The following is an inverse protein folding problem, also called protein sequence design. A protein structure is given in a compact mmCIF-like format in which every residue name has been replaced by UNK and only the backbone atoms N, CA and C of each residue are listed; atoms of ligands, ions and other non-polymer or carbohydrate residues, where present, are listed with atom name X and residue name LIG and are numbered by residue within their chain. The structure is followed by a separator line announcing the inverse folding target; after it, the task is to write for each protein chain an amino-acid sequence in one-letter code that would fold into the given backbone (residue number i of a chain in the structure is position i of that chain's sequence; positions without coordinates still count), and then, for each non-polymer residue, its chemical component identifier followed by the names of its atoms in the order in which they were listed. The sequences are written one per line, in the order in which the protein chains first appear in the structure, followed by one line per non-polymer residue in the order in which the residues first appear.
data_IF_208208442114
#
_entry.id   IF_208208442114
#
_cell.length_a   1.000
_cell.length_b   1.000
_cell.length_c   1.000
_cell.angle_alpha   90.00
_cell.angle_beta   90.00
_cell.angle_gamma   90.00
#
_symmetry.space_group_name_H-M   'P 1'
#
loop_
_entity.id
_entity.type
_entity.pdbx_description
1 polymer ?
#
# COMPACT_ATOMS: atom_id res chain seq x y z
N UNK A 1 24.03 -0.39 -9.26
CA UNK A 1 22.98 -0.94 -8.68
C UNK A 1 22.93 -2.52 -9.18
N UNK A 2 22.23 -3.77 -7.98
CA UNK A 2 22.54 -4.82 -8.50
C UNK A 2 21.32 -4.96 -9.68
N UNK A 3 21.21 -6.00 -10.23
CA UNK A 3 20.41 -5.96 -11.29
C UNK A 3 19.03 -6.80 -10.86
N UNK A 4 18.83 -7.35 -9.68
CA UNK A 4 17.78 -7.62 -9.03
C UNK A 4 17.11 -6.27 -9.00
N UNK A 5 17.25 -5.81 -7.84
CA UNK A 5 17.13 -4.22 -7.55
C UNK A 5 15.84 -3.55 -9.04
N UNK A 6 16.86 -3.37 -9.83
CA UNK A 6 16.29 -3.14 -10.57
C UNK A 6 14.96 -3.63 -11.88
N UNK A 7 15.36 -5.20 -11.33
CA UNK A 7 13.93 -5.79 -11.75
C UNK A 7 12.76 -5.97 -11.06
N UNK A 8 12.60 -5.74 -9.62
CA UNK A 8 12.02 -5.44 -8.79
C UNK A 8 11.20 -4.22 -8.81
N UNK A 9 11.87 -3.44 -9.03
CA UNK A 9 11.29 -2.00 -9.27
C UNK A 9 10.30 -2.25 -11.06
N UNK A 10 11.23 -2.92 -11.56
CA UNK A 10 10.21 -2.89 -13.01
C UNK A 10 9.01 -3.69 -12.90
N UNK A 11 9.22 -4.25 -11.88
CA UNK A 11 7.82 -5.66 -11.77
C UNK A 11 6.96 -4.63 -10.70
N UNK A 12 7.31 -4.01 -10.06
CA UNK A 12 6.43 -3.02 -9.05
C UNK A 12 5.44 -1.57 -10.12
N UNK A 13 6.09 -1.28 -11.02
CA UNK A 13 5.92 -0.60 -12.28
C UNK A 13 4.70 -0.78 -13.10
N UNK A 14 4.79 -2.15 -13.30
CA UNK A 14 4.01 -2.76 -13.74
C UNK A 14 2.77 -2.96 -13.65
N UNK A 15 2.26 -2.28 -12.12
CA UNK A 15 1.26 -2.94 -11.58
C UNK A 15 0.54 -1.23 -11.45
N UNK A 16 1.17 -0.10 -11.86
CA UNK A 16 1.11 1.31 -12.03
C UNK A 16 -0.10 1.51 -12.76
N UNK A 17 -1.21 2.23 -12.15
CA UNK A 17 -2.61 2.50 -12.81
C UNK A 17 -3.59 1.36 -12.26
N UNK A 18 -3.55 0.16 -11.03
CA UNK A 18 -3.88 -0.37 -11.13
C UNK A 18 -4.88 -0.22 -9.60
N UNK A 19 -5.40 -1.65 -8.82
CA UNK A 19 -6.18 -1.83 -7.66
C UNK A 19 -5.61 -3.28 -6.89
N UNK A 20 -5.54 -3.06 -5.54
CA UNK A 20 -4.86 -4.21 -5.30
C UNK A 20 -5.94 -4.36 -3.73
N UNK A 21 -5.74 -5.80 -4.22
CA UNK A 21 -7.22 -5.81 -3.18
C UNK A 21 -6.43 -7.16 -2.03
N UNK A 22 -7.22 -6.52 -0.72
CA UNK A 22 -7.35 -7.47 0.26
C UNK A 22 -8.13 -8.63 0.41
N UNK A 23 -7.72 -9.72 0.63
CA UNK A 23 -8.50 -11.11 0.52
C UNK A 23 -8.34 -11.54 1.21
N UNK A 24 -9.04 -12.68 1.76
CA UNK A 24 -8.93 -14.06 2.66
C UNK A 24 -9.44 -15.09 3.03
N UNK A 25 -9.87 -15.68 1.46
CA UNK A 25 -10.21 -16.57 0.79
C UNK A 25 -9.83 -16.94 -0.57
N UNK A 26 -9.82 -18.00 -1.63
CA UNK A 26 -9.48 -18.12 -2.69
C UNK A 26 -10.97 -17.66 -3.89
N UNK A 27 -12.42 -17.36 -3.25
CA UNK A 27 -13.21 -17.13 -3.95
C UNK A 27 -12.80 -15.44 -3.70
N UNK A 28 -13.02 -15.07 -2.70
CA UNK A 28 -12.38 -13.45 -2.95
C UNK A 28 -11.38 -13.17 -3.72
N UNK A 29 -10.25 -13.84 -3.98
CA UNK A 29 -9.40 -13.70 -5.30
C UNK A 29 -9.97 -13.57 -6.24
N UNK A 30 -10.93 -14.76 -6.68
CA UNK A 30 -11.31 -14.51 -8.21
C UNK A 30 -12.16 -13.82 -8.12
N UNK A 31 -13.00 -12.94 -7.28
CA UNK A 31 -13.90 -11.75 -7.03
C UNK A 31 -12.96 -10.46 -7.79
N UNK A 32 -11.64 -10.29 -7.19
CA UNK A 32 -10.72 -9.19 -6.99
C UNK A 32 -10.47 -9.23 -8.20
N UNK A 33 -9.46 -10.56 -8.96
CA UNK A 33 -9.31 -10.34 -10.29
C UNK A 33 -10.32 -10.79 -11.59
N UNK A 34 -11.48 -11.43 -11.28
CA UNK A 34 -12.73 -10.85 -12.15
C UNK A 34 -12.92 -9.54 -12.29
N UNK A 35 -12.90 -8.75 -10.74
CA UNK A 35 -13.09 -7.10 -11.13
C UNK A 35 -11.86 -6.21 -11.95
N UNK A 36 -11.21 -7.08 -12.06
CA UNK A 36 -9.60 -6.43 -12.85
C UNK A 36 -8.84 -5.89 -11.68
N UNK A 37 -8.47 -6.48 -10.72
CA UNK A 37 -7.65 -6.17 -9.81
C UNK A 37 -6.30 -6.45 -10.30
N UNK A 38 -5.13 -5.53 -10.00
CA UNK A 38 -3.90 -6.42 -10.48
C UNK A 38 -2.88 -6.92 -9.73
N UNK A 39 -3.48 -6.97 -8.56
CA UNK A 39 -2.75 -7.97 -7.51
C UNK A 39 -3.77 -8.33 -6.76
N UNK A 40 -3.62 -9.03 -6.05
CA UNK A 40 -4.42 -9.62 -4.12
C UNK A 40 -3.35 -9.22 -3.41
N UNK A 41 -3.93 -9.12 -1.93
CA UNK A 41 -2.82 -9.42 -0.71
C UNK A 41 -3.81 -10.26 -0.04
N UNK A 42 -3.41 -11.41 0.17
CA UNK A 42 -3.80 -12.68 0.58
C UNK A 42 -3.55 -12.00 2.62
N UNK A 43 -4.25 -12.08 2.93
CA UNK A 43 -4.68 -11.72 4.43
C UNK A 43 -5.64 -12.93 5.23
N UNK A 44 -5.26 -14.14 6.66
CA UNK A 44 -6.50 -14.34 7.32
C UNK A 44 -7.20 -13.52 7.71
N UNK A 45 -6.94 -12.12 7.92
CA UNK A 45 -7.83 -11.39 8.63
C UNK A 45 -7.38 -9.31 7.90
N UNK A 46 -8.69 -9.16 7.25
CA UNK A 46 -8.73 -7.80 6.75
C UNK A 46 -8.54 -7.00 7.82
N UNK A 47 -8.10 -5.52 7.54
CA UNK A 47 -7.89 -4.85 8.39
C UNK A 47 -8.68 -4.34 9.52
N UNK A 48 -9.79 -4.14 9.19
CA UNK A 48 -11.01 -3.99 10.01
C UNK A 48 -11.23 -4.96 11.11
N UNK A 49 -11.24 -6.32 11.08
CA UNK A 49 -11.12 -7.56 11.76
C UNK A 49 -9.98 -7.43 13.00
N UNK A 50 -8.79 -7.37 11.80
CA UNK A 50 -7.65 -6.99 13.09
C UNK A 50 -7.41 -5.72 14.13
N UNK A 51 -8.63 -4.87 14.01
CA UNK A 51 -9.21 -3.89 14.84
C UNK A 51 -9.99 -4.36 16.06
N UNK A 52 -10.48 -5.03 15.42
CA UNK A 52 -12.05 -5.67 16.22
C UNK A 52 -11.64 -6.54 17.07
N UNK A 53 -10.48 -7.64 16.71
CA UNK A 53 -10.11 -8.54 17.29
C UNK A 53 -9.04 -7.90 18.46
N UNK A 54 -8.33 -6.85 18.39
CA UNK A 54 -7.17 -6.78 18.95
C UNK A 54 -6.02 -7.21 19.38
N UNK A 55 -5.47 -7.00 20.25
CA UNK A 55 -3.75 -8.09 20.58
C UNK A 55 -3.26 -8.13 19.20
N UNK A 56 -2.14 -9.30 19.08
CA UNK A 56 -0.77 -9.93 18.70
C UNK A 56 -1.28 -10.00 17.10
N UNK A 57 -1.22 -9.20 15.76
CA UNK A 57 -1.45 -9.77 14.56
C UNK A 57 -0.31 -10.26 13.69
N UNK A 58 -0.16 -11.36 12.91
CA UNK A 58 0.75 -12.04 12.62
C UNK A 58 0.73 -12.07 11.18
N UNK A 59 2.16 -12.74 11.03
CA UNK A 59 1.76 -13.43 9.36
C UNK A 59 0.33 -13.91 9.01
N UNK A 60 0.35 -14.46 8.12
CA UNK A 60 -1.51 -15.60 7.59
C UNK A 60 -0.63 -16.62 7.75
N UNK A 61 -1.18 -17.96 7.49
CA UNK A 61 -1.15 -18.79 7.61
C UNK A 61 -0.48 -19.00 6.41
N UNK A 62 0.77 -20.14 5.57
CA UNK A 62 0.95 -20.10 4.43
C UNK A 62 0.13 -21.00 3.50
N UNK A 63 -0.38 -21.76 4.29
CA UNK A 63 -1.26 -22.57 3.26
C UNK A 63 -2.73 -21.85 3.30
N UNK A 64 -3.20 -21.35 3.66
CA UNK A 64 -4.30 -20.31 3.19
C UNK A 64 -3.79 -19.42 2.05
N UNK A 65 -2.45 -19.00 2.11
CA UNK A 65 -1.30 -17.93 1.16
C UNK A 65 -1.27 -19.05 -0.12
N UNK A 66 -1.22 -20.03 0.00
CA UNK A 66 -1.16 -21.13 -1.29
C UNK A 66 -2.15 -21.29 -1.86
N UNK A 67 -3.09 -21.39 -1.31
CA UNK A 67 -4.85 -21.62 -1.66
C UNK A 67 -5.16 -20.31 -2.50
N UNK A 68 -4.79 -19.16 -2.28
CA UNK A 68 -5.05 -18.00 -3.03
C UNK A 68 -4.11 -17.78 -3.88
N UNK A 69 -2.91 -18.52 -3.78
CA UNK A 69 -2.16 -18.25 -5.27
C UNK A 69 -2.45 -19.21 -6.47
N UNK A 70 -2.47 -20.22 -5.72
CA UNK A 70 -3.40 -21.24 -6.80
C UNK A 70 -4.69 -21.04 -7.56
N UNK A 71 -5.72 -20.07 -6.97
CA UNK A 71 -6.87 -19.79 -7.35
C UNK A 71 -6.97 -18.31 -8.19
N UNK A 72 -5.94 -17.47 -8.38
CA UNK A 72 -5.67 -16.99 -9.42
C UNK A 72 -4.46 -16.69 -10.09
N UNK A 73 -4.58 -16.35 -11.32
CA UNK A 73 -2.92 -15.58 -12.05
C UNK A 73 -2.76 -14.75 -11.91
N UNK A 74 -3.48 -13.42 -11.21
CA UNK A 74 -2.63 -12.36 -11.05
C UNK A 74 -1.79 -12.07 -9.83
N UNK A 75 -0.88 -11.40 -9.45
CA UNK A 75 0.36 -11.26 -8.51
C UNK A 75 -0.17 -11.51 -7.14
N UNK A 76 0.38 -12.02 -6.47
CA UNK A 76 -0.48 -12.81 -4.74
C UNK A 76 0.63 -11.78 -3.85
N UNK A 77 0.29 -10.48 -3.54
CA UNK A 77 1.21 -10.51 -2.16
C UNK A 77 0.71 -10.78 -0.58
N UNK A 78 2.36 -11.03 0.71
CA UNK A 78 1.64 -11.42 1.72
C UNK A 78 2.09 -10.11 2.41
N UNK A 79 1.65 -10.24 4.00
CA UNK A 79 2.24 -9.22 4.63
C UNK A 79 3.07 -10.15 6.14
N UNK A 80 4.12 -9.55 6.34
CA UNK A 80 5.21 -9.40 7.21
C UNK A 80 5.17 -8.70 8.00
N UNK A 81 5.36 -8.87 9.85
CA UNK A 81 5.38 -7.95 10.82
C UNK A 81 6.84 -6.87 10.24
N UNK A 82 6.63 -5.82 11.08
CA UNK A 82 7.91 -4.69 10.68
C UNK A 82 8.79 -5.93 11.34
N UNK A 83 10.60 -5.88 10.85
CA UNK A 83 11.32 -6.45 11.46
C UNK A 83 11.39 -7.64 11.44
N UNK A 84 10.71 -8.62 11.16
CA UNK A 84 10.61 -10.02 11.37
C UNK A 84 11.16 -10.83 10.23
N UNK A 85 12.62 -10.86 10.22
CA UNK A 85 13.08 -11.46 8.75
C UNK A 85 12.76 -12.97 8.53
N UNK A 86 12.43 -13.27 9.76
CA UNK A 86 11.68 -14.68 9.74
C UNK A 86 10.58 -15.38 8.76
N UNK A 87 9.78 -14.15 8.74
CA UNK A 87 8.23 -14.54 8.76
C UNK A 87 8.42 -14.00 6.93
N UNK A 88 9.89 -12.69 6.45
CA UNK A 88 10.19 -12.71 5.28
C UNK A 88 10.62 -13.63 4.20
N UNK A 89 11.21 -14.73 5.20
CA UNK A 89 12.00 -15.87 4.74
C UNK A 89 11.14 -17.14 4.40
N UNK A 90 10.05 -17.29 5.37
CA UNK A 90 8.81 -18.04 4.88
C UNK A 90 8.01 -17.18 3.73
N UNK A 91 7.38 -16.29 3.42
CA UNK A 91 6.76 -16.09 2.64
C UNK A 91 7.60 -16.04 1.22
N UNK A 92 9.43 -15.79 1.02
CA UNK A 92 9.98 -15.67 0.04
C UNK A 92 10.14 -17.42 0.11
N UNK A 93 10.21 -18.22 1.28
CA UNK A 93 10.07 -20.05 0.29
C UNK A 93 8.91 -20.58 -0.16
N UNK A 94 8.15 -19.72 0.03
CA UNK A 94 6.56 -20.09 -0.21
C UNK A 94 6.18 -19.43 -2.15
N UNK A 95 7.71 -18.80 -2.44
CA UNK A 95 7.41 -18.16 -3.62
C UNK A 95 6.67 -17.24 -4.02
N UNK A 96 5.92 -15.86 -3.05
CA UNK A 96 5.29 -14.86 -2.69
C UNK A 96 5.90 -14.16 -4.12
N UNK A 97 4.87 -13.11 -4.89
CA UNK A 97 5.04 -12.24 -5.85
C UNK A 97 5.85 -11.18 -5.00
N UNK A 98 5.04 -10.23 -4.04
CA UNK A 98 5.96 -9.10 -3.08
C UNK A 98 5.60 -9.46 -1.63
N UNK A 99 6.02 -8.98 -0.95
CA UNK A 99 6.00 -9.03 0.92
C UNK A 99 6.00 -7.39 1.18
N UNK A 100 4.67 -7.37 1.86
CA UNK A 100 4.44 -6.07 1.82
C UNK A 100 5.02 -6.08 3.87
N UNK A 101 5.87 -5.57 4.41
CA UNK A 101 6.34 -5.24 5.85
C UNK A 101 5.84 -4.42 6.06
N UNK A 102 4.39 -4.69 6.71
CA UNK A 102 3.82 -3.85 7.24
C UNK A 102 3.23 -3.63 8.51
N UNK A 103 2.79 -2.07 8.97
CA UNK A 103 2.21 -1.77 10.12
C UNK A 103 0.68 -2.00 10.55
N UNK A 104 0.23 -2.72 9.74
CA UNK A 104 -1.00 -3.19 9.58
C UNK A 104 -0.57 -4.80 11.11
N UNK A 105 0.14 -4.76 10.60
CA UNK A 105 0.72 -6.67 11.57
C UNK A 105 1.61 -6.08 13.03
N UNK A 106 1.47 -5.91 13.89
CA UNK A 106 2.32 -6.21 15.14
C UNK A 106 3.45 -5.78 14.79
N UNK A 107 4.20 -4.89 15.09
CA UNK A 107 6.05 -5.09 15.01
C UNK A 107 6.31 -6.07 15.43
N UNK A 108 7.55 -6.71 15.04
CA UNK A 108 8.63 -7.50 15.86
C UNK A 108 9.66 -7.01 16.08
N UNK A 109 10.04 -5.61 15.75
CA UNK A 109 10.61 -4.82 15.62
C UNK A 109 10.48 -3.07 15.90
N UNK A 110 10.52 -2.27 16.88
CA UNK A 110 10.41 -1.13 16.97
C UNK A 110 11.11 -0.18 16.72
N UNK A 111 12.44 -0.87 16.11
CA UNK A 111 13.79 0.36 16.04
C UNK A 111 13.96 0.24 14.45
N UNK A 112 14.45 -1.22 14.00
CA UNK A 112 14.79 -1.97 12.77
C UNK A 112 13.92 -2.13 11.85
N UNK A 113 13.80 -2.02 10.52
CA UNK A 113 12.90 -2.66 9.35
C UNK A 113 14.43 -4.01 8.83
N UNK A 114 13.17 -4.54 7.80
CA UNK A 114 14.16 -5.23 7.31
C UNK A 114 15.19 -4.60 6.47
N UNK A 115 16.42 -5.27 6.50
CA UNK A 115 17.07 -5.33 5.15
C UNK A 115 16.54 -6.09 3.77
N UNK A 116 15.38 -5.42 2.93
CA UNK A 116 15.36 -5.90 2.02
C UNK A 116 16.19 -6.33 1.06
N UNK A 117 17.33 -5.97 0.52
CA UNK A 117 18.55 -6.44 -0.47
C UNK A 117 19.01 -7.67 -0.45
N UNK A 118 18.65 -8.10 0.78
CA UNK A 118 18.73 -9.60 0.91
C UNK A 118 18.08 -10.58 0.29
N UNK A 119 16.84 -10.06 0.20
CA UNK A 119 16.04 -10.71 -0.75
C UNK A 119 15.80 -10.76 -2.39
N UNK A 120 15.34 -11.89 -2.65
CA UNK A 120 14.91 -12.12 -3.99
C UNK A 120 13.52 -11.49 -4.36
N UNK A 121 12.49 -11.66 -3.95
CA UNK A 121 11.49 -10.72 -3.44
C UNK A 121 11.34 -9.72 -3.40
N UNK A 122 10.52 -8.85 -4.30
CA UNK A 122 10.10 -7.20 -4.15
C UNK A 122 9.66 -7.39 -2.86
N UNK A 123 9.96 -5.59 -2.50
CA UNK A 123 9.20 -5.42 -1.33
C UNK A 123 8.54 -4.16 -1.46
N UNK A 124 7.24 -3.95 -0.61
CA UNK A 124 6.24 -2.80 0.03
C UNK A 124 6.31 -2.33 0.99
N UNK A 125 6.36 -1.11 1.21
CA UNK A 125 6.26 -0.71 3.09
C UNK A 125 5.24 0.21 2.85
N UNK A 126 4.83 0.70 3.80
CA UNK A 126 3.69 2.08 3.99
C UNK A 126 4.98 3.23 4.38
N UNK A 127 4.19 4.31 4.12
CA UNK A 127 4.77 5.52 4.30
C UNK A 127 4.31 6.97 4.82
N UNK A 128 4.60 7.74 5.46
CA UNK A 128 3.13 9.10 6.12
C UNK A 128 4.22 10.02 4.98
N UNK A 129 4.91 10.14 4.72
CA UNK A 129 6.29 11.22 4.39
C UNK A 129 7.20 10.70 3.32
N UNK A 130 7.51 12.18 3.04
CA UNK A 130 8.70 11.57 1.89
C UNK A 130 10.09 10.89 2.64
N UNK A 131 10.49 11.31 4.23
CA UNK A 131 11.72 10.97 4.82
C UNK A 131 11.78 9.63 4.58
N UNK A 132 10.27 9.23 5.51
CA UNK A 132 9.65 7.87 5.88
C UNK A 132 10.00 7.21 4.60
N UNK A 133 9.43 7.73 3.19
CA UNK A 133 9.42 6.63 1.95
C UNK A 133 10.78 6.51 1.28
N UNK A 134 11.66 7.81 1.33
CA UNK A 134 13.35 7.25 1.55
C UNK A 134 13.98 6.50 2.31
N UNK A 135 13.76 6.15 3.45
CA UNK A 135 14.27 5.23 4.29
C UNK A 135 14.05 4.04 3.80
N UNK A 136 12.44 3.52 3.55
CA UNK A 136 12.33 2.41 3.21
C UNK A 136 12.61 1.51 1.63
N UNK A 137 12.77 2.73 1.34
CA UNK A 137 13.57 2.46 -0.26
C UNK A 137 14.93 2.84 -0.18
N UNK A 138 15.77 3.36 0.40
CA UNK A 138 17.08 3.08 1.02
C UNK A 138 17.32 1.59 1.68
N UNK A 139 16.63 1.30 2.45
CA UNK A 139 16.66 -0.16 2.67
C UNK A 139 16.21 -1.65 1.97
N UNK A 140 15.73 -1.39 0.74
CA UNK A 140 15.08 -1.88 -1.20
C UNK A 140 13.92 -2.35 -0.84
N UNK A 141 13.09 -1.50 -0.63
CA UNK A 141 11.41 -1.34 -0.93
C UNK A 141 11.78 -0.87 -2.22
N UNK A 142 10.48 -1.52 -3.13
CA UNK A 142 10.77 -1.31 -4.22
C UNK A 142 9.05 -0.59 -4.70
N UNK A 143 8.47 -0.63 -3.84
CA UNK A 143 6.62 0.20 -3.73
C UNK A 143 7.08 0.81 -2.59
N UNK A 144 5.97 1.63 -2.92
CA UNK A 144 5.66 2.62 -1.36
C UNK A 144 4.35 2.89 -1.61
N UNK A 145 3.18 2.61 -0.20
CA UNK A 145 2.25 3.05 -0.18
C UNK A 145 2.06 3.71 0.73
N UNK A 146 0.72 4.93 1.12
CA UNK A 146 0.73 5.54 2.23
C UNK A 146 -0.17 4.75 3.15
N UNK A 147 0.70 5.03 4.17
CA UNK A 147 -0.13 4.08 5.68
C UNK A 147 -1.69 4.08 5.56
N UNK A 148 -2.01 5.68 5.86
CA UNK A 148 -3.19 5.59 5.73
C UNK A 148 -3.62 5.37 7.14
N UNK A 149 -5.12 4.62 7.25
CA UNK A 149 -5.47 4.34 8.75
C UNK A 149 -6.39 3.01 8.16
N UNK A 150 -5.53 2.02 8.25
CA UNK A 150 -6.42 0.83 7.53
C UNK A 150 -7.39 0.50 8.59
N UNK A 151 -8.54 -0.29 7.65
CA UNK A 151 -9.49 -0.56 8.61
C UNK A 151 -10.70 0.29 8.68
N UNK A 152 -10.22 1.58 8.92
CA UNK A 152 -11.45 2.34 9.80
C UNK A 152 -12.41 2.70 8.62
N UNK A 153 -12.17 2.78 7.04
CA UNK A 153 -13.13 3.17 6.10
C UNK A 153 -13.51 5.18 5.75
N UNK A 154 -11.98 5.05 6.42
CA UNK A 154 -11.94 6.66 6.60
C UNK A 154 -10.87 7.58 6.14
N UNK A 155 -10.87 7.90 4.80
CA UNK A 155 -9.36 7.90 3.60
C UNK A 155 -8.69 9.45 4.30
N UNK A 156 -9.05 10.01 5.09
CA UNK A 156 -8.23 11.39 5.89
C UNK A 156 -6.71 11.19 5.75
N UNK A 157 -6.37 10.09 6.88
CA UNK A 157 -5.31 9.42 6.71
C UNK A 157 -4.53 9.30 5.28
N UNK A 158 -5.01 9.00 4.64
CA UNK A 158 -4.32 8.53 3.43
C UNK A 158 -4.52 9.84 2.55
N UNK A 159 -5.31 10.53 2.46
CA UNK A 159 -5.07 12.14 2.08
C UNK A 159 -4.09 12.92 3.00
N UNK A 160 -3.76 13.25 3.62
CA UNK A 160 -2.61 14.01 4.65
C UNK A 160 -1.60 13.37 4.32
N UNK A 161 -1.26 11.81 4.45
CA UNK A 161 -0.05 11.53 4.35
C UNK A 161 0.19 11.36 2.31
N UNK A 162 -0.60 11.40 1.48
CA UNK A 162 -0.58 11.94 -0.06
C UNK A 162 0.07 12.97 -0.06
N UNK A 163 -0.97 14.25 0.26
CA UNK A 163 -0.78 15.33 0.62
C UNK A 163 0.57 15.94 0.85
N UNK A 164 0.77 15.40 2.15
CA UNK A 164 2.21 15.52 2.77
C UNK A 164 3.61 15.41 1.30
N UNK A 165 3.43 13.75 1.48
CA UNK A 165 4.45 13.37 0.05
C UNK A 165 4.48 14.84 -0.81
N UNK A 166 3.09 14.64 -1.66
CA UNK A 166 3.52 15.60 -2.44
C UNK A 166 3.97 16.91 -2.31
N UNK A 167 3.75 17.40 -1.38
CA UNK A 167 4.13 19.06 -0.63
C UNK A 167 5.86 18.94 -0.85
N UNK A 168 6.27 17.56 0.12
CA UNK A 168 7.76 17.66 0.01
C UNK A 168 8.39 17.30 -0.88
N UNK A 169 8.05 16.38 -1.95
CA UNK A 169 8.37 15.90 -3.06
C UNK A 169 8.62 17.65 -4.00
N UNK A 170 7.96 18.44 -4.07
CA UNK A 170 8.12 19.89 -4.34
C UNK A 170 8.69 20.90 -3.69
N UNK A 171 8.85 20.70 -2.45
CA UNK A 171 10.20 21.65 -1.36
C UNK A 171 11.55 20.85 -1.89
N UNK A 172 11.94 20.28 -1.93
CA UNK A 172 13.05 19.15 -2.23
C UNK A 172 13.19 19.67 -4.00
N UNK A 173 12.77 19.56 -5.06
CA UNK A 173 12.73 20.23 -6.47
C UNK A 173 13.04 21.85 -6.06
N UNK A 174 12.39 22.77 -5.20
CA UNK A 174 12.68 24.06 -5.23
C UNK A 174 13.75 24.14 -4.35
N UNK A 175 14.52 23.23 -4.10
CA UNK A 175 15.81 23.72 -3.12
C UNK A 175 16.88 23.92 -4.10
N UNK A 176 18.13 24.44 -3.95
CA UNK A 176 19.40 24.77 -4.29
C UNK A 176 20.45 23.58 -4.18
N UNK A 177 21.43 23.37 -4.88
CA UNK A 177 22.05 21.81 -4.79
C UNK A 177 22.31 21.71 -3.30
N UNK A 178 23.51 22.85 -2.69
CA UNK A 178 23.58 23.02 -2.17
C UNK A 178 23.20 22.72 -0.64
N UNK A 179 21.66 22.97 -0.69
CA UNK A 179 21.04 22.84 0.33
C UNK A 179 20.08 21.36 0.46
N UNK A 180 20.69 20.57 -0.30
CA UNK A 180 19.89 19.26 -0.58
C UNK A 180 21.02 18.81 0.83
N UNK A 181 21.72 18.55 0.91
CA UNK A 181 22.78 17.95 2.77
C UNK A 181 21.64 18.16 3.43
N UNK A 182 20.94 19.67 3.52
CA UNK A 182 20.67 20.05 5.25
C UNK A 182 19.27 19.41 5.06
N UNK A 183 18.45 19.29 3.77
CA UNK A 183 16.95 18.35 3.61
C UNK A 183 17.54 17.44 4.14
N UNK A 184 18.35 16.38 3.07
CA UNK A 184 18.39 14.82 3.50
C UNK A 184 18.59 15.04 4.98
N UNK A 185 19.52 15.50 5.74
CA UNK A 185 19.33 15.92 7.56
C UNK A 185 17.94 15.53 8.24
N UNK A 186 17.35 16.72 7.63
CA UNK A 186 15.99 16.87 8.32
C UNK A 186 14.83 16.10 8.08
N UNK A 187 15.15 15.48 6.43
CA UNK A 187 14.45 14.17 6.20
C UNK A 187 14.82 12.96 6.95
N UNK A 188 16.04 12.68 7.24
CA UNK A 188 16.49 11.55 7.99
C UNK A 188 16.84 10.53 6.85
N UNK A 189 17.12 11.06 5.33
CA UNK A 189 17.00 10.41 4.53
C UNK A 189 18.10 10.01 3.80
N UNK A 190 18.79 8.93 3.00
CA UNK A 190 19.92 9.05 2.48
C UNK A 190 19.78 10.04 1.56
N UNK A 191 21.43 10.87 1.19
CA UNK A 191 21.43 11.87 0.28
C UNK A 191 21.29 11.93 -1.24
N UNK A 192 21.91 10.67 -1.47
CA UNK A 192 21.56 10.19 -3.35
C UNK A 192 20.14 10.25 -3.61
N UNK A 193 19.22 9.57 -2.81
CA UNK A 193 17.80 9.57 -2.83
C UNK A 193 16.76 10.93 -2.83
N UNK A 194 17.56 11.65 -2.45
CA UNK A 194 16.95 12.95 -2.13
C UNK A 194 17.44 13.50 -3.39
N UNK A 195 18.76 13.56 -3.51
CA UNK A 195 19.18 14.09 -4.77
C UNK A 195 18.20 14.07 -6.34
N UNK A 196 18.08 11.89 -6.17
CA UNK A 196 17.39 11.87 -6.93
C UNK A 196 15.63 12.65 -7.32
N UNK A 197 14.99 12.53 -6.09
CA UNK A 197 14.00 13.12 -5.48
C UNK A 197 14.01 15.01 -6.40
N UNK A 198 15.11 15.47 -5.95
CA UNK A 198 14.97 16.97 -6.71
C UNK A 198 15.41 16.59 -8.24
N UNK A 199 16.10 15.97 -8.65
CA UNK A 199 16.37 16.31 -10.35
C UNK A 199 15.14 15.46 -10.82
N UNK A 200 14.31 14.78 -10.63
CA UNK A 200 13.38 13.65 -11.16
C UNK A 200 11.65 14.02 -10.79
N UNK A 201 11.21 15.26 -9.72
CA UNK A 201 10.18 15.30 -9.40
C UNK A 201 9.35 14.67 -8.97
N UNK A 202 9.84 12.94 -7.97
CA UNK A 202 9.45 11.97 -8.00
C UNK A 202 10.13 10.76 -7.12
N UNK A 203 9.21 10.14 -6.80
CA UNK A 203 10.43 9.01 -6.17
C UNK A 203 10.80 8.03 -6.90
N UNK A 204 12.13 7.32 -6.58
CA UNK A 204 12.08 6.27 -8.04
C UNK A 204 11.66 5.23 -8.03
N UNK A 205 10.24 4.63 -7.17
CA UNK A 205 9.54 3.38 -6.92
C UNK A 205 8.03 4.24 -6.93
N UNK A 206 6.93 3.21 -7.54
CA UNK A 206 6.08 3.58 -7.54
C UNK A 206 5.52 4.22 -6.24
N UNK A 207 4.01 4.75 -6.02
CA UNK A 207 3.57 5.51 -4.67
C UNK A 207 2.18 5.16 -4.48
N UNK A 208 1.78 4.24 -4.01
CA UNK A 208 0.13 4.19 -4.53
C UNK A 208 -0.51 4.62 -2.90
N UNK A 209 -1.75 4.25 -3.12
CA UNK A 209 -2.79 5.00 -1.77
C UNK A 209 -2.85 3.96 -1.07
N UNK A 210 -3.69 3.78 0.20
CA UNK A 210 -3.81 2.57 1.29
C UNK A 210 -3.98 3.69 2.16
N UNK A 211 -5.47 2.77 3.23
CA UNK A 211 -5.83 2.99 4.52
C UNK A 211 -7.34 3.72 4.07
N UNK A 212 -8.37 3.12 4.37
CA UNK A 212 -9.51 4.08 4.85
C UNK A 212 -10.25 3.95 3.43
N UNK A 213 -9.79 3.72 2.15
CA UNK A 213 -10.76 3.80 0.47
C UNK A 213 -11.93 2.65 0.26
N UNK A 214 -12.92 3.54 0.49
CA UNK A 214 -14.32 2.52 0.35
C UNK A 214 -14.89 2.63 -0.57
N UNK A 215 -14.95 3.86 -1.17
CA UNK A 215 -16.10 4.13 -2.58
C UNK A 215 -15.31 4.11 -4.02
N UNK A 216 -15.83 4.43 -4.98
CA UNK A 216 -15.04 4.87 -6.22
C UNK A 216 -14.68 6.25 -6.06
N UNK A 217 -15.37 7.38 -5.67
CA UNK A 217 -14.93 8.77 -5.46
C UNK A 217 -13.73 9.01 -4.54
N UNK A 218 -13.39 7.63 -3.42
CA UNK A 218 -12.25 8.08 -2.72
C UNK A 218 -10.90 7.66 -3.59
N UNK A 219 -11.32 6.40 -4.16
CA UNK A 219 -10.06 5.58 -5.08
C UNK A 219 -9.93 7.18 -6.19
N UNK A 220 -10.78 7.67 -6.88
CA UNK A 220 -10.44 8.49 -7.41
C UNK A 220 -9.95 9.89 -6.95
N UNK A 221 -10.10 9.98 -6.19
CA UNK A 221 -9.43 11.21 -4.90
C UNK A 221 -8.06 11.27 -4.96
N UNK A 222 -7.75 9.59 -4.50
CA UNK A 222 -6.64 9.48 -4.20
C UNK A 222 -5.71 9.46 -5.42
N UNK A 223 -5.74 8.93 -6.85
CA UNK A 223 -5.43 9.56 -8.13
C UNK A 223 -5.16 11.04 -8.41
N UNK A 224 -6.28 11.58 -7.79
CA UNK A 224 -6.14 13.18 -8.08
C UNK A 224 -5.07 14.05 -7.32
N UNK A 225 -4.88 12.84 -6.21
CA UNK A 225 -3.67 13.69 -5.34
C UNK A 225 -2.45 12.91 -5.73
N UNK A 226 -2.61 12.40 -6.43
CA UNK A 226 -0.86 11.87 -7.31
C UNK A 226 -0.41 10.20 -7.07
N UNK A 227 -1.34 9.65 -6.32
CA UNK A 227 -1.49 8.27 -6.31
C UNK A 227 -1.33 7.72 -7.11
N UNK A 228 -0.20 6.48 -7.49
CA UNK A 228 0.10 5.69 -8.82
C UNK A 228 -0.61 4.24 -8.79
N UNK A 229 -1.67 4.53 -8.04
CA UNK A 229 -2.83 3.00 -7.84
C UNK A 229 -3.15 3.13 -6.36
N UNK A 230 -3.87 1.91 -5.80
CA UNK A 230 -5.36 2.12 -4.67
C UNK A 230 -4.49 0.69 -4.10
N UNK A 231 -4.52 0.43 -2.85
CA UNK A 231 -4.92 -0.77 -2.17
C UNK A 231 -6.49 -0.90 -1.57
N UNK A 232 -6.92 -1.36 -1.47
CA UNK A 232 -8.55 -1.97 -1.24
C UNK A 232 -8.58 -2.39 0.44
N UNK A 233 -8.46 -2.28 1.05
CA UNK A 233 -9.20 -3.78 1.83
C UNK A 233 -10.16 -3.82 2.55
N UNK A 234 -10.83 -3.54 3.60
CA UNK A 234 -12.15 -3.69 4.45
C UNK A 234 -13.04 -3.31 3.49
N UNK A 235 -13.06 -1.94 2.73
CA UNK A 235 -13.97 -1.28 1.82
C UNK A 235 -14.57 -2.52 0.81
N UNK A 236 -14.39 -3.12 0.54
CA UNK A 236 -14.67 -3.89 -0.84
C UNK A 236 -15.62 -5.66 0.22
N UNK A 237 -14.78 -6.09 0.64
CA UNK A 237 -15.55 -7.06 1.07
C UNK A 237 -16.31 -7.18 2.69
N UNK A 238 -16.44 -5.88 3.23
CA UNK A 238 -17.00 -5.38 4.22
C UNK A 238 -18.65 -4.72 3.48
N UNK A 239 -18.43 -4.37 2.28
CA UNK A 239 -19.60 -3.66 1.82
C UNK A 239 -20.71 -4.58 1.46
N UNK A 240 -22.33 -4.32 0.97
CA UNK A 240 -23.20 -5.10 0.74
C UNK A 240 -22.77 -5.64 -0.47
N UNK A 241 -22.10 -5.18 -1.83
CA UNK A 241 -22.05 -5.91 -3.21
C UNK A 241 -20.60 -5.78 -3.34
N UNK A 242 -20.01 -6.79 -2.33
CA UNK A 242 -18.34 -6.84 -3.12
C UNK A 242 -18.00 -6.88 -4.40
N UNK A 243 -18.43 -7.32 -5.46
CA UNK A 243 -18.28 -7.90 -6.88
C UNK A 243 -18.49 -6.17 -7.34
N UNK A 244 -19.35 -6.49 -7.63
CA UNK A 244 -19.86 -4.70 -8.32
C UNK A 244 -18.66 -3.28 -7.54
N UNK A 245 -18.97 -3.37 -6.09
CA UNK A 245 -17.98 -2.22 -5.54
C UNK A 245 -15.97 -2.43 -6.10
N UNK A 246 -15.92 -3.51 -6.37
CA UNK A 246 -15.13 -3.75 -6.84
C UNK A 246 -14.29 -3.41 -8.23
N UNK A 247 -15.18 -4.04 -9.16
CA UNK A 247 -15.39 -3.24 -10.43
C UNK A 247 -15.41 -2.08 -10.54
N UNK A 248 -16.30 -1.20 -9.43
CA UNK A 248 -16.48 0.50 -9.56
C UNK A 248 -15.40 0.78 -9.57
N UNK A 249 -14.51 0.61 -8.16
CA UNK A 249 -13.67 0.87 -7.67
C UNK A 249 -12.48 0.65 -8.86
N UNK A 250 -11.82 -0.03 -9.67
CA UNK A 250 -11.05 -0.33 -10.40
C UNK A 250 -11.37 0.43 -11.79
N UNK A 251 -12.58 0.50 -12.06
CA UNK A 251 -12.93 1.37 -13.65
C UNK A 251 -12.82 3.24 -13.08
N UNK A 252 -13.35 3.28 -11.69
CA UNK A 252 -12.70 4.92 -10.97
C UNK A 252 -11.41 5.09 -10.90
N UNK A 253 -10.35 3.92 -10.69
CA UNK A 253 -9.29 4.19 -10.39
C UNK A 253 -8.57 4.46 -12.09
N UNK A 254 -8.84 4.04 -13.40
CA UNK A 254 -8.48 3.71 -14.24
C UNK A 254 -9.08 5.04 -14.97
N UNK A 255 -10.34 5.47 -14.79
CA UNK A 255 -11.12 6.61 -15.36
C UNK A 255 -11.16 7.69 -14.43
N UNK A 256 -10.31 8.12 -13.45
CA UNK A 256 -10.44 9.14 -12.06
C UNK A 256 -10.95 10.35 -12.64
N UNK A 257 -10.51 10.98 -13.89
CA UNK A 257 -10.84 12.60 -14.57
C UNK A 257 -11.83 12.33 -15.07
N UNK A 258 -12.72 11.52 -15.26
CA UNK A 258 -14.19 11.11 -15.76
C UNK A 258 -15.51 11.46 -14.96
N UNK A 259 -15.56 12.47 -14.57
CA UNK A 259 -16.54 12.66 -13.88
C UNK A 259 -18.23 12.23 -13.84
N UNK A 260 -18.67 12.11 -15.42
CA UNK A 260 -19.70 11.33 -15.63
C UNK A 260 -19.79 10.15 -15.30
N UNK A 261 -18.43 9.66 -15.54
CA UNK A 261 -18.56 7.67 -15.80
C UNK A 261 -18.38 7.93 -13.72
N UNK A 262 -17.42 8.87 -13.00
CA UNK A 262 -17.52 8.50 -11.82
C UNK A 262 -19.14 8.68 -11.08
N UNK A 263 -19.59 9.37 -11.73
CA UNK A 263 -21.13 9.52 -11.15
C UNK A 263 -21.74 7.98 -11.49
N UNK A 264 -21.92 7.63 -12.96
CA UNK A 264 -22.39 6.22 -13.07
C UNK A 264 -21.70 4.69 -12.38
N UNK A 265 -20.12 4.71 -12.19
CA UNK A 265 -19.88 4.10 -11.35
C UNK A 265 -20.63 4.11 -9.86
N UNK A 266 -20.73 5.35 -9.29
CA UNK A 266 -21.14 5.61 -7.43
C UNK A 266 -22.55 5.53 -7.45
N UNK A 267 -23.51 4.88 -8.49
CA UNK A 267 -24.57 4.46 -8.41
C UNK A 267 -25.02 2.68 -7.71
N UNK A 268 -25.59 3.05 -7.34
CA UNK A 268 -26.41 1.27 -6.72
C UNK A 268 -25.59 0.50 -6.21
N UNK A 269 -24.63 0.85 -5.55
CA UNK A 269 -23.47 0.18 -5.14
C UNK A 269 -24.17 -0.56 -4.19
N UNK A 270 -25.25 -0.47 -3.72
CA UNK A 270 -25.46 -0.71 -1.95
C UNK A 270 -24.79 -0.44 -1.15
N UNK A 271 -25.23 -0.76 0.24
CA UNK A 271 -23.98 0.04 1.20
C UNK A 271 -22.91 -0.17 1.13
N UNK A 272 -21.77 1.15 1.66
CA UNK A 272 -20.11 1.18 1.81
C UNK A 272 -20.29 0.53 3.14
N UNK A 273 -18.76 -0.44 3.35
CA UNK A 273 -18.67 -0.72 4.74
C UNK A 273 -18.62 0.72 5.86
N UNK A 274 -19.58 0.27 7.10
CA UNK A 274 -19.48 1.22 8.02
C UNK A 274 -17.71 1.29 8.28
N UNK A 275 -17.83 2.70 8.42
CA UNK A 275 -16.67 3.86 8.79
C UNK A 275 -16.42 3.54 10.22
N UNK A 276 -15.17 4.15 10.83
CA UNK A 276 -14.66 4.49 12.15
C UNK A 276 -14.23 5.95 11.97
N UNK A 277 -14.23 6.79 12.69
CA UNK A 277 -13.70 8.13 12.81
C UNK A 277 -12.52 7.85 12.78
N UNK A 278 -11.57 8.19 11.84
CA UNK A 278 -9.81 7.85 12.09
C UNK A 278 -10.16 8.40 13.69
N UNK A 279 -10.52 9.88 14.15
CA UNK A 279 -10.20 10.44 15.27
C UNK A 279 -10.63 9.61 16.90
N UNK A 280 -11.75 8.57 16.55
CA UNK A 280 -12.28 7.94 17.29
C UNK A 280 -11.73 6.56 17.60
N UNK A 281 -11.05 5.98 16.73
CA UNK A 281 -9.93 4.79 17.26
C UNK A 281 -8.86 4.94 18.06
N UNK A 282 -8.75 4.12 19.11
CA UNK A 282 -7.49 3.52 20.39
C UNK A 282 -6.02 2.72 19.71
N UNK A 283 -6.34 2.14 18.66
CA UNK A 283 -5.08 1.34 18.20
C UNK A 283 -4.85 2.25 16.54
N UNK A 284 -3.76 3.33 16.80
CA UNK A 284 -3.13 3.97 15.31
C UNK A 284 -2.33 3.14 15.14
N UNK A 285 -2.26 2.33 13.89
CA UNK A 285 -1.35 1.69 13.10
C UNK A 285 -0.47 2.05 12.86
N UNK A 286 -0.49 3.64 11.90
CA UNK A 286 0.07 4.70 11.08
C UNK A 286 1.28 5.02 11.65
N UNK A 287 1.30 5.20 13.10
CA UNK A 287 2.51 4.97 13.89
C UNK A 287 3.52 4.32 14.24
N UNK A 288 2.72 2.73 13.79
CA UNK A 288 4.30 1.29 13.85
C UNK A 288 5.44 1.94 12.80
N UNK A 289 6.63 1.14 13.56
CA UNK A 289 7.71 1.56 12.17
C UNK A 289 7.72 3.01 11.65
N UNK A 290 8.13 4.19 12.50
CA UNK A 290 8.52 5.08 12.32
C UNK A 290 9.94 5.29 11.77
#
# INVERSE_FOLDING_TARGET
MDNRQELNRNLAQMLKGGVIMDVTTPEQAKIAETAGACAVMALERIPADIRAAGGVSRMSDPAMIKGIQEAVSIPVMAKCRIGHIAEARILEAIEIDYIDESEVLSPADDVRHIDKTKFAVPFVCGARDLGEALRRIGEGATMIRTKGEPGTGDVVQAVRHMRKMQSEIRHVVSLREDELYEAAKELAAPLDLVKFVHENGKLPVVNFAAGGVATPADAALMMELGAEGVFVGSGIFKSGDPAKRAAAIVQAVTNWQDAKLLAKLSENLGPAMVGINADEIETIMEERGK
#
